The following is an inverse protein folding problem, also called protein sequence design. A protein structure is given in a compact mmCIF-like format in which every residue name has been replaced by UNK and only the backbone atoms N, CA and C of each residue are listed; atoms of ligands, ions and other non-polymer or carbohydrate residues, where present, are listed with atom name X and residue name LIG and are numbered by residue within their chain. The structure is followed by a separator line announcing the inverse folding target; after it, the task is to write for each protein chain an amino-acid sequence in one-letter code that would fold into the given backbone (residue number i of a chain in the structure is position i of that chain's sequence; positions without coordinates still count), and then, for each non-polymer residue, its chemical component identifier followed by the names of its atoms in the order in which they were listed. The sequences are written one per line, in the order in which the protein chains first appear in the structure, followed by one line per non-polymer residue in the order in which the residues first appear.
data_IF_938052380978
#
_entry.id   IF_938052380978
#
_cell.length_a   1.000
_cell.length_b   1.000
_cell.length_c   1.000
_cell.angle_alpha   90.00
_cell.angle_beta   90.00
_cell.angle_gamma   90.00
#
_symmetry.space_group_name_H-M   'P 1'
#
loop_
_entity.id
_entity.type
_entity.pdbx_description
1 polymer ?
#
# COMPACT_ATOMS: atom_id res chain seq x y z
N UNK A 1 -0.70 -17.96 -2.41
CA UNK A 1 -2.19 -18.10 -2.97
C UNK A 1 -2.10 -17.65 -4.72
N UNK A 2 -3.07 -19.06 -5.22
CA UNK A 2 -3.00 -19.26 -6.61
C UNK A 2 -4.21 -17.87 -7.64
N UNK A 3 -4.31 -17.52 -8.76
CA UNK A 3 -4.40 -16.76 -9.00
C UNK A 3 -5.76 -16.67 -9.13
N UNK A 4 -7.15 -17.82 -9.17
CA UNK A 4 -8.77 -17.93 -9.16
C UNK A 4 -8.61 -17.67 -7.88
N UNK A 5 -8.16 -18.22 -6.61
CA UNK A 5 -8.37 -18.25 -4.84
C UNK A 5 -8.20 -16.72 -5.08
N UNK A 6 -7.40 -15.87 -5.20
CA UNK A 6 -6.99 -14.05 -5.42
C UNK A 6 -8.03 -13.61 -6.31
N UNK A 7 -8.75 -13.61 -7.09
CA UNK A 7 -10.27 -13.17 -7.86
C UNK A 7 -11.38 -13.48 -6.58
N UNK A 8 -11.47 -14.56 -6.16
CA UNK A 8 -12.46 -15.13 -5.44
C UNK A 8 -12.12 -14.07 -4.58
N UNK A 9 -11.54 -13.98 -3.90
CA UNK A 9 -11.17 -13.25 -2.45
C UNK A 9 -11.58 -11.85 -2.48
N UNK A 10 -11.31 -11.37 -3.71
CA UNK A 10 -11.27 -9.76 -3.90
C UNK A 10 -12.66 -9.93 -4.00
N UNK A 11 -13.27 -10.19 -5.16
CA UNK A 11 -15.28 -10.60 -5.51
C UNK A 11 -15.65 -10.57 -4.42
N UNK A 12 -15.46 -11.46 -3.15
CA UNK A 12 -16.17 -11.76 -2.09
C UNK A 12 -15.77 -10.70 -1.06
N UNK A 13 -14.85 -9.77 -0.89
CA UNK A 13 -14.71 -8.40 0.16
C UNK A 13 -15.33 -7.49 -0.81
N UNK A 14 -15.05 -7.65 -2.01
CA UNK A 14 -15.62 -6.23 -2.74
C UNK A 14 -17.14 -6.39 -2.61
N UNK A 15 -18.04 -7.45 -2.51
CA UNK A 15 -19.49 -7.82 -2.33
C UNK A 15 -19.86 -7.16 -1.39
N UNK A 16 -19.30 -8.06 0.01
CA UNK A 16 -19.20 -7.09 1.52
C UNK A 16 -19.38 -5.47 1.56
N UNK A 17 -18.45 -4.82 1.50
CA UNK A 17 -18.49 -4.03 0.97
C UNK A 17 -19.42 -2.98 0.26
N UNK A 18 -19.76 -3.53 -0.84
CA UNK A 18 -21.07 -2.78 -1.84
C UNK A 18 -22.72 -2.96 -0.85
N UNK A 19 -22.45 -4.58 -0.37
CA UNK A 19 -24.31 -4.86 -0.03
C UNK A 19 -24.26 -4.32 1.45
N UNK A 20 -23.03 -3.98 2.22
CA UNK A 20 -23.40 -3.46 3.59
C UNK A 20 -23.37 -1.68 3.51
N UNK A 21 -24.14 -1.02 2.27
CA UNK A 21 -24.06 0.40 2.05
C UNK A 21 -23.50 1.08 2.52
N UNK A 22 -21.63 0.59 3.14
CA UNK A 22 -20.93 1.83 3.62
C UNK A 22 -20.35 2.45 2.60
N UNK A 23 -20.70 3.09 1.78
CA UNK A 23 -20.20 4.45 0.98
C UNK A 23 -19.73 4.96 2.15
N UNK A 24 -18.47 5.13 1.43
CA UNK A 24 -17.47 6.65 2.39
C UNK A 24 -17.68 7.44 2.07
N UNK A 25 -18.56 8.24 3.19
CA UNK A 25 -18.63 9.55 3.31
C UNK A 25 -18.01 10.32 3.75
N UNK A 26 -16.50 10.67 3.22
CA UNK A 26 -15.58 11.04 3.25
C UNK A 26 -15.57 12.68 2.85
N UNK A 27 -16.75 13.15 2.79
CA UNK A 27 -16.85 14.74 2.52
C UNK A 27 -16.98 15.02 1.23
N UNK A 28 -15.70 15.28 1.26
CA UNK A 28 -15.34 16.11 -0.29
C UNK A 28 -15.13 15.40 -1.13
N UNK A 29 -14.79 14.16 -1.25
CA UNK A 29 -14.04 13.04 -2.32
C UNK A 29 -14.85 12.55 -3.09
N UNK A 30 -14.42 12.59 -4.42
CA UNK A 30 -15.14 12.60 -5.58
C UNK A 30 -15.60 10.94 -4.93
N UNK A 31 -17.02 10.85 -6.25
CA UNK A 31 -17.62 9.41 -6.02
C UNK A 31 -16.79 8.06 -6.65
N UNK A 32 -16.11 8.31 -7.45
CA UNK A 32 -15.11 7.21 -8.20
C UNK A 32 -13.82 6.92 -7.39
N UNK A 33 -13.18 7.49 -6.58
CA UNK A 33 -12.23 7.40 -5.89
C UNK A 33 -12.93 6.68 -4.72
N UNK A 34 -14.44 7.18 -4.35
CA UNK A 34 -14.98 6.26 -3.25
C UNK A 34 -15.45 4.97 -3.44
N UNK A 35 -15.57 4.73 -5.07
CA UNK A 35 -15.79 3.11 -5.57
C UNK A 35 -14.00 2.87 -5.13
N UNK A 36 -13.28 3.16 -6.32
CA UNK A 36 -11.85 2.69 -6.08
C UNK A 36 -11.35 2.58 -4.80
N UNK A 37 -11.55 3.13 -3.50
CA UNK A 37 -11.19 2.58 -2.37
C UNK A 37 -11.83 1.70 -1.58
N UNK A 38 -13.69 0.94 -1.72
CA UNK A 38 -13.50 -0.29 -1.90
C UNK A 38 -13.06 -1.18 -2.72
N UNK A 39 -12.65 -1.35 -3.81
CA UNK A 39 -11.53 -2.33 -4.44
C UNK A 39 -10.72 -2.12 -3.80
N UNK A 40 -9.66 -1.40 -3.62
CA UNK A 40 -8.57 -1.15 -2.52
C UNK A 40 -8.54 -1.93 -1.36
N UNK A 41 -9.78 -1.76 -0.67
CA UNK A 41 -9.42 -2.19 0.13
C UNK A 41 -9.99 -3.56 0.45
N UNK A 42 -10.29 -4.55 -0.88
CA UNK A 42 -10.56 -5.77 -1.35
C UNK A 42 -9.26 -6.62 -1.44
N UNK A 43 -8.28 -5.59 -2.25
CA UNK A 43 -7.33 -5.61 -3.01
C UNK A 43 -6.08 -6.05 -1.87
N UNK A 44 -6.16 -4.88 -0.97
CA UNK A 44 -5.16 -5.29 0.33
C UNK A 44 -5.55 -6.01 1.22
N UNK A 45 -6.59 -6.37 0.97
CA UNK A 45 -7.32 -7.74 1.86
C UNK A 45 -6.61 -9.10 1.75
N UNK A 46 -7.18 -9.16 0.02
CA UNK A 46 -6.16 -10.38 -0.72
C UNK A 46 -5.03 -10.54 -0.30
N UNK A 47 -4.17 -8.89 -0.34
CA UNK A 47 -2.58 -9.33 -0.30
C UNK A 47 -2.28 -9.80 0.82
N UNK A 48 -2.67 -9.25 2.32
CA UNK A 48 -2.53 -9.82 3.40
C UNK A 48 -2.99 -11.79 3.79
N UNK A 49 -4.15 -11.97 2.72
CA UNK A 49 -4.03 -13.47 2.63
C UNK A 49 -3.31 -14.19 2.11
N UNK A 50 -2.97 -13.67 1.15
CA UNK A 50 -1.44 -14.18 0.28
C UNK A 50 -0.01 -14.12 1.04
N UNK A 51 0.01 -12.73 1.34
CA UNK A 51 1.28 -13.03 2.04
C UNK A 51 1.50 -13.85 3.74
N UNK A 52 0.01 -14.15 4.64
CA UNK A 52 -0.19 -15.08 5.31
C UNK A 52 0.63 -16.74 4.84
N UNK A 53 -0.19 -17.22 3.69
CA UNK A 53 -0.37 -17.92 2.79
C UNK A 53 0.93 -18.55 2.43
N UNK A 54 1.81 -17.16 1.85
CA UNK A 54 3.09 -17.41 1.34
C UNK A 54 4.73 -17.19 2.00
N UNK A 55 4.44 -16.16 3.18
CA UNK A 55 5.29 -15.60 3.85
C UNK A 55 5.67 -15.50 5.22
N UNK A 56 4.82 -16.77 5.67
CA UNK A 56 4.91 -16.88 7.19
C UNK A 56 5.68 -17.27 7.81
N UNK A 57 6.48 -18.24 7.24
CA UNK A 57 7.71 -19.36 7.67
C UNK A 57 8.92 -17.74 7.64
N UNK A 58 8.97 -16.62 6.77
CA UNK A 58 9.75 -15.85 6.55
C UNK A 58 9.29 -14.70 7.79
N UNK A 59 8.76 -14.59 8.52
CA UNK A 59 8.14 -13.77 9.63
C UNK A 59 7.88 -12.49 8.70
N UNK A 60 6.83 -12.16 8.21
CA UNK A 60 6.62 -10.75 7.31
C UNK A 60 6.10 -9.75 8.56
N UNK A 61 6.93 -8.64 8.25
CA UNK A 61 6.59 -7.64 9.51
C UNK A 61 6.34 -5.97 8.89
N UNK A 62 6.45 -6.05 7.72
CA UNK A 62 5.49 -5.10 6.61
C UNK A 62 5.26 -5.04 5.15
N UNK A 63 3.85 -4.44 5.23
CA UNK A 63 3.30 -4.28 3.69
C UNK A 63 3.50 -3.13 3.56
N UNK A 64 3.72 -2.40 2.12
CA UNK A 64 4.19 -1.44 1.99
C UNK A 64 3.33 -1.85 0.38
N UNK A 65 1.83 -0.34 0.41
CA UNK A 65 1.16 -0.36 -0.79
C UNK A 65 2.05 0.82 -1.34
N UNK A 66 2.62 0.42 -2.55
CA UNK A 66 3.47 1.04 -3.45
C UNK A 66 1.96 1.22 -4.49
N UNK A 67 2.64 2.41 -5.01
CA UNK A 67 2.28 3.39 -6.22
C UNK A 67 3.28 3.94 -7.31
N UNK A 68 3.73 3.66 -8.54
CA UNK A 68 3.83 4.50 -9.18
C UNK A 68 3.51 5.21 -10.24
N UNK A 69 4.18 6.84 -9.75
CA UNK A 69 3.36 7.69 -11.04
C UNK A 69 4.18 8.09 -11.66
N UNK A 70 3.95 7.10 -13.28
CA UNK A 70 4.77 7.52 -14.67
C UNK A 70 3.41 7.51 -15.55
N UNK A 71 4.04 9.02 -16.44
CA UNK A 71 3.13 8.63 -17.71
C UNK A 71 1.94 8.23 -18.08
N UNK A 72 2.53 6.69 -18.24
CA UNK A 72 1.51 6.00 -19.36
C UNK A 72 1.53 4.90 -18.18
N UNK A 73 2.25 4.96 -17.09
CA UNK A 73 2.43 3.36 -16.70
C UNK A 73 1.70 3.55 -15.16
N UNK A 74 1.13 4.53 -14.78
CA UNK A 74 0.61 4.41 -13.27
C UNK A 74 0.07 3.32 -13.09
N UNK A 75 0.16 2.56 -11.35
CA UNK A 75 -0.04 1.31 -11.16
C UNK A 75 0.36 1.09 -9.70
N UNK A 76 -0.41 0.69 -8.76
CA UNK A 76 -0.36 -0.15 -7.73
C UNK A 76 0.37 -1.88 -7.69
N UNK A 77 1.06 -1.36 -6.54
CA UNK A 77 1.23 -3.42 -6.49
C UNK A 77 1.73 -3.22 -4.64
N UNK A 78 2.10 -4.46 -4.62
CA UNK A 78 2.25 -4.57 -2.79
C UNK A 78 3.96 -5.04 -2.74
N UNK A 79 4.93 -5.11 -1.82
CA UNK A 79 5.70 -5.08 -1.24
C UNK A 79 5.97 -5.23 0.06
N UNK A 80 6.27 -6.47 0.32
CA UNK A 80 6.36 -7.23 1.70
C UNK A 80 7.98 -7.08 1.92
N UNK A 81 8.00 -6.93 3.36
CA UNK A 81 9.42 -6.88 4.07
C UNK A 81 9.93 -8.12 5.30
N UNK A 82 10.18 -8.67 5.19
CA UNK A 82 10.54 -9.90 6.02
C UNK A 82 11.93 -9.69 7.15
N UNK A 83 11.39 -10.24 8.17
CA UNK A 83 12.85 -10.67 9.16
C UNK A 83 13.77 -11.55 8.57
N UNK A 84 13.29 -12.50 7.86
CA UNK A 84 14.78 -13.55 7.90
C UNK A 84 15.33 -12.79 6.32
N UNK A 85 14.71 -11.79 5.45
CA UNK A 85 15.61 -11.08 4.62
C UNK A 85 16.55 -10.05 5.07
N UNK A 86 15.87 -9.57 6.39
CA UNK A 86 16.60 -8.25 7.05
C UNK A 86 17.35 -9.25 7.61
N UNK A 87 17.45 -9.86 8.19
CA UNK A 87 18.86 -11.05 9.01
C UNK A 87 19.65 -11.16 8.36
N UNK A 88 19.52 -11.59 6.72
CA UNK A 88 20.63 -11.62 5.77
C UNK A 88 21.16 -10.90 5.03
N UNK A 89 20.57 -9.40 5.36
CA UNK A 89 21.46 -8.03 4.80
C UNK A 89 22.20 -7.63 6.72
N UNK A 90 21.28 -8.14 7.72
CA UNK A 90 22.62 -8.09 9.04
C UNK A 90 23.44 -8.66 8.89
N UNK A 91 23.37 -10.08 8.45
CA UNK A 91 24.24 -11.09 8.19
C UNK A 91 25.61 -10.25 7.47
N UNK A 92 25.51 -9.72 6.47
CA UNK A 92 26.36 -8.87 5.21
C UNK A 92 26.57 -7.76 5.39
N UNK A 93 26.04 -6.94 6.22
CA UNK A 93 26.17 -5.73 5.91
C UNK A 93 26.75 -5.00 7.48
N UNK A 94 26.47 -5.67 8.44
CA UNK A 94 26.19 -5.10 10.11
C UNK A 94 27.60 -5.00 10.32
N UNK A 95 28.74 -5.03 9.81
CA UNK A 95 30.30 -5.20 10.16
C UNK A 95 30.98 -3.37 9.10
N UNK A 96 29.99 -3.29 8.33
CA UNK A 96 30.54 -2.14 7.43
C UNK A 96 29.30 -0.97 7.40
N UNK A 97 28.51 -1.31 7.59
CA UNK A 97 27.43 -0.40 7.77
C UNK A 97 27.12 0.57 8.94
N UNK A 98 26.74 1.97 8.90
CA UNK A 98 25.67 2.38 9.92
C UNK A 98 24.77 2.38 10.12
N UNK A 99 24.40 2.66 10.96
CA UNK A 99 22.96 2.05 11.77
C UNK A 99 21.54 2.23 11.27
N UNK A 100 22.02 3.33 10.78
CA UNK A 100 21.14 4.43 9.41
C UNK A 100 20.82 3.83 8.28
N UNK A 101 22.20 3.02 7.74
CA UNK A 101 22.31 2.05 6.67
C UNK A 101 21.35 0.75 7.22
N UNK A 102 21.35 0.61 7.93
CA UNK A 102 21.01 -0.64 8.41
C UNK A 102 19.34 -0.99 8.40
N UNK A 103 18.90 0.51 9.31
CA UNK A 103 17.69 0.69 8.54
C UNK A 103 16.82 0.68 7.50
N UNK A 104 17.55 1.37 6.41
CA UNK A 104 17.53 1.17 5.21
C UNK A 104 17.17 0.20 4.69
N UNK A 105 17.45 -0.92 5.20
CA UNK A 105 17.12 -2.30 4.48
C UNK A 105 16.32 -2.78 5.25
N UNK A 106 15.79 -2.14 6.46
CA UNK A 106 14.54 -3.05 7.08
C UNK A 106 13.39 -1.93 6.44
N UNK A 107 13.16 -0.94 6.70
CA UNK A 107 12.27 0.16 5.95
C UNK A 107 12.13 0.41 4.56
N UNK A 108 12.98 0.71 3.31
CA UNK A 108 12.79 1.18 1.98
C UNK A 108 12.58 -0.39 1.47
N UNK A 109 11.20 0.06 1.19
CA UNK A 109 10.74 -1.37 0.13
C UNK A 109 11.49 -1.88 -1.01
N UNK A 110 11.93 -1.21 -1.54
CA UNK A 110 12.88 -1.61 -3.02
C UNK A 110 14.12 -2.38 -2.60
N UNK A 111 14.36 -2.61 -1.28
CA UNK A 111 15.15 -3.23 -0.56
C UNK A 111 15.00 -4.64 -0.75
N UNK A 112 13.31 -5.12 -0.49
CA UNK A 112 12.73 -6.43 -0.58
C UNK A 112 12.60 -6.97 -1.99
N UNK A 113 12.63 -8.17 -1.91
CA UNK A 113 12.62 -8.99 -3.19
C UNK A 113 11.30 -9.57 -3.11
N UNK A 114 10.51 -9.41 -2.04
CA UNK A 114 9.15 -10.17 -2.49
C UNK A 114 8.23 -8.81 -2.94
N UNK A 115 8.03 -8.86 -3.68
CA UNK A 115 6.85 -8.01 -4.76
C UNK A 115 5.72 -8.88 -5.05
N UNK A 116 4.65 -8.15 -5.53
CA UNK A 116 3.73 -8.62 -6.21
C UNK A 116 2.74 -9.28 -4.96
N UNK A 117 2.89 -9.19 -3.92
CA UNK A 117 2.02 -9.51 -3.13
C UNK A 117 0.28 -9.53 -3.14
N UNK A 118 -0.43 -10.94 -3.88
CA UNK A 118 -1.94 -10.15 -3.84
C UNK A 118 -1.77 -9.69 -5.40
N UNK A 119 -0.78 -10.40 -5.96
CA UNK A 119 -0.69 -9.34 -7.53
C UNK A 119 -2.31 -9.69 -8.40
N UNK A 120 -3.19 -10.74 -8.75
CA UNK A 120 -4.28 -10.53 -9.11
C UNK A 120 -5.24 -9.81 -8.92
N UNK A 121 -5.12 -9.74 -7.74
CA UNK A 121 -6.67 -7.88 -7.23
C UNK A 121 -6.02 -7.26 -7.42
N UNK A 122 -4.97 -6.74 -7.68
CA UNK A 122 -3.51 -5.56 -7.83
C UNK A 122 -4.07 -5.50 -9.18
N UNK A 123 -3.80 -6.25 -10.08
CA UNK A 123 -4.39 -6.47 -11.94
C UNK A 123 -5.23 -5.57 -11.99
N UNK A 124 -6.73 -6.64 -11.07
CA UNK A 124 -7.81 -5.92 -11.53
C UNK A 124 -8.01 -4.57 -10.62
N UNK A 125 -7.41 -4.19 -9.65
CA UNK A 125 -7.67 -2.38 -9.35
C UNK A 125 -7.07 -1.62 -10.30
N UNK A 126 -5.82 -2.08 -10.96
CA UNK A 126 -4.99 -1.46 -11.91
C UNK A 126 -6.14 -0.89 -13.36
N UNK A 127 -6.60 -1.83 -14.01
CA UNK A 127 -7.63 -1.73 -14.87
C UNK A 127 -8.35 -0.55 -14.62
N UNK A 128 -8.96 -0.97 -13.55
CA UNK A 128 -10.12 -0.13 -12.94
C UNK A 128 -9.69 1.39 -12.68
N UNK A 129 -8.76 1.47 -12.49
CA UNK A 129 -7.75 2.83 -12.04
C UNK A 129 -7.62 3.82 -13.29
N UNK A 130 -6.59 2.75 -14.04
CA UNK A 130 -6.67 3.38 -15.82
C UNK A 130 -7.84 3.89 -15.96
N UNK A 131 -8.80 2.68 -16.36
CA UNK A 131 -10.46 3.54 -16.85
C UNK A 131 -10.58 4.52 -15.92
N UNK A 132 -10.67 4.96 -14.72
CA UNK A 132 -11.26 6.10 -14.26
C UNK A 132 -10.33 7.38 -14.38
N UNK A 133 -8.53 7.59 -14.46
CA UNK A 133 -7.93 7.93 -15.15
C UNK A 133 -8.14 9.07 -16.64
N UNK A 134 -8.54 7.41 -17.31
CA UNK A 134 -9.26 7.61 -19.09
C UNK A 134 -10.15 8.32 -19.27
N UNK A 135 -11.16 8.04 -18.58
CA UNK A 135 -12.57 8.81 -18.14
C UNK A 135 -11.92 10.37 -18.36
N UNK A 136 -11.41 10.91 -17.51
CA UNK A 136 -11.23 12.38 -17.31
C UNK A 136 -10.85 13.02 -18.55
N UNK A 137 -11.67 13.45 -19.44
CA UNK A 137 -11.54 14.28 -20.78
C UNK A 137 -10.86 15.71 -20.61
N UNK A 138 -9.50 15.65 -21.12
CA UNK A 138 -8.43 16.50 -20.99
C UNK A 138 -8.45 16.14 -22.60
N UNK A 139 -8.58 18.02 -23.25
CA UNK A 139 -8.09 18.00 -24.69
C UNK A 139 -6.80 17.42 -25.16
N UNK A 140 -6.04 18.03 -23.94
CA UNK A 140 -4.19 17.18 -24.15
C UNK A 140 -3.64 16.41 -23.77
N UNK A 141 -3.32 15.31 -23.40
CA UNK A 141 -2.52 14.40 -22.25
C UNK A 141 -1.67 15.24 -21.38
N UNK A 142 -0.71 16.19 -22.10
CA UNK A 142 0.24 16.99 -21.11
C UNK A 142 -0.45 18.24 -20.53
N UNK A 143 -1.94 18.46 -20.41
CA UNK A 143 -2.49 18.96 -19.42
C UNK A 143 -3.16 18.70 -18.23
N UNK A 144 -3.53 17.43 -17.82
CA UNK A 144 -3.92 17.20 -16.94
C UNK A 144 -2.76 17.10 -16.03
N UNK A 145 -1.71 16.59 -15.97
CA UNK A 145 -0.72 16.24 -14.84
C UNK A 145 0.13 17.39 -14.81
N UNK A 146 -0.33 18.50 -15.11
CA UNK A 146 0.16 20.06 -14.99
C UNK A 146 -0.90 21.11 -14.34
N UNK A 147 -2.02 20.82 -13.62
CA UNK A 147 -2.76 21.17 -13.55
C UNK A 147 -3.01 21.09 -12.28
N UNK A 148 -3.37 22.16 -11.35
CA UNK A 148 -3.94 22.58 -9.77
C UNK A 148 -4.92 21.45 -9.73
N UNK A 149 -5.94 20.72 -10.80
CA UNK A 149 -7.02 19.63 -10.76
C UNK A 149 -5.93 17.93 -10.48
N UNK A 150 -5.08 18.17 -11.01
CA UNK A 150 -3.99 17.19 -11.02
C UNK A 150 -3.64 16.65 -9.39
N UNK A 151 -2.93 17.85 -8.83
CA UNK A 151 -2.71 18.10 -7.10
C UNK A 151 -4.05 17.74 -6.46
N UNK A 152 -5.06 18.14 -6.59
CA UNK A 152 -6.12 17.63 -5.87
C UNK A 152 -6.80 16.59 -5.89
N UNK A 153 -6.84 15.48 -7.22
CA UNK A 153 -6.87 14.39 -7.33
C UNK A 153 -6.04 13.62 -6.62
N UNK A 154 -4.67 13.71 -7.18
CA UNK A 154 -3.41 13.16 -6.18
C UNK A 154 -3.77 13.19 -4.53
N UNK A 155 -4.07 14.50 -4.13
CA UNK A 155 -4.35 14.35 -2.86
C UNK A 155 -5.61 13.61 -2.30
N UNK A 156 -6.71 13.56 -3.34
CA UNK A 156 -7.83 12.68 -3.07
C UNK A 156 -6.97 11.21 -2.80
N UNK A 157 -6.47 10.46 -3.64
CA UNK A 157 -5.85 9.61 -3.90
C UNK A 157 -5.47 8.97 -2.72
N UNK A 158 -4.30 9.71 -2.69
CA UNK A 158 -3.38 9.51 -0.84
C UNK A 158 -4.46 9.57 -0.12
N UNK A 159 -5.43 10.17 0.37
CA UNK A 159 -6.34 10.18 1.52
C UNK A 159 -6.94 8.74 1.39
N UNK A 160 -7.27 8.33 -0.19
CA UNK A 160 -8.19 7.05 -0.07
C UNK A 160 -7.18 5.97 -0.02
N UNK A 161 -5.54 5.72 -0.43
CA UNK A 161 -4.97 5.15 0.09
C UNK A 161 -4.80 4.55 1.31
N UNK A 162 -4.30 5.82 2.22
CA UNK A 162 -4.39 5.45 3.65
C UNK A 162 -5.19 5.00 4.57
N UNK A 163 -6.47 5.78 4.16
CA UNK A 163 -7.69 5.72 4.58
C UNK A 163 -8.00 3.41 4.86
N UNK A 164 -8.04 3.56 3.02
CA UNK A 164 -8.02 1.97 3.00
C UNK A 164 -7.42 1.03 3.89
N UNK A 165 -6.43 1.29 3.98
CA UNK A 165 -5.40 0.95 4.74
C UNK A 165 -5.53 0.62 6.55
N UNK A 166 -6.27 1.92 6.74
CA UNK A 166 -6.67 2.26 7.98
C UNK A 166 -7.83 1.52 8.78
N UNK A 167 -8.78 1.04 7.55
CA UNK A 167 -10.29 0.71 7.83
C UNK A 167 -9.86 -1.19 7.67
N UNK A 168 -9.02 -1.38 6.74
CA UNK A 168 -8.83 -2.93 6.68
C UNK A 168 -7.98 -3.39 8.19
N UNK A 169 -7.22 -2.04 8.57
CA UNK A 169 -6.46 -2.87 9.91
C UNK A 169 -7.52 -2.99 11.24
N UNK A 170 -8.40 -1.71 11.05
CA UNK A 170 -10.13 -1.71 11.81
C UNK A 170 -11.13 -2.96 11.90
N UNK A 171 -11.27 -3.31 10.71
CA UNK A 171 -12.03 -4.88 10.38
C UNK A 171 -11.53 -5.96 11.05
N UNK A 172 -10.16 -6.44 11.17
CA UNK A 172 -10.20 -7.24 12.48
C UNK A 172 -9.45 -7.96 11.65
N UNK A 173 -8.88 -7.86 10.40
CA UNK A 173 -8.60 -9.03 9.22
C UNK A 173 -7.44 -9.59 9.77
N UNK A 174 -6.37 -8.17 10.64
CA UNK A 174 -5.05 -8.42 10.82
C UNK A 174 -5.04 -10.04 12.39
N UNK A 175 -5.95 -9.91 12.88
CA UNK A 175 -5.95 -10.54 14.24
C UNK A 175 -6.58 -12.22 13.79
N UNK A 176 -7.63 -12.24 12.86
CA UNK A 176 -8.08 -13.07 12.04
C UNK A 176 -6.87 -14.28 11.08
N UNK A 177 -5.67 -13.43 10.67
CA UNK A 177 -4.43 -13.88 9.95
C UNK A 177 -3.00 -13.95 11.29
N UNK A 178 -3.40 -13.82 12.17
CA UNK A 178 -2.52 -13.50 13.14
C UNK A 178 -1.33 -12.72 12.77
N UNK A 179 -1.62 -11.80 12.03
CA UNK A 179 -0.43 -10.60 11.58
C UNK A 179 -0.79 -9.47 12.31
N UNK A 180 -0.85 -9.43 13.83
CA UNK A 180 -0.83 -8.43 14.30
C UNK A 180 -0.12 -7.18 14.54
N UNK A 181 1.41 -7.52 14.32
CA UNK A 181 2.46 -6.84 14.36
C UNK A 181 2.64 -6.47 12.89
N UNK A 182 2.36 -6.47 12.04
CA UNK A 182 2.85 -6.13 10.63
C UNK A 182 2.54 -4.79 10.66
N UNK A 183 3.77 -3.74 10.11
CA UNK A 183 3.42 -2.60 10.48
C UNK A 183 2.87 -2.09 8.32
N UNK A 184 2.52 -0.85 8.18
CA UNK A 184 1.96 -0.64 7.04
C UNK A 184 2.71 0.91 6.40
N UNK A 185 2.97 0.40 4.96
CA UNK A 185 3.99 1.64 4.28
C UNK A 185 2.81 2.24 2.97
N UNK A 186 2.79 3.70 2.69
CA UNK A 186 2.25 3.86 1.39
C UNK A 186 3.35 4.54 0.90
N UNK A 187 3.77 3.95 -0.31
CA UNK A 187 5.31 4.07 -0.89
C UNK A 187 5.19 5.03 -2.39
N UNK A 188 5.58 6.05 -2.21
CA UNK A 188 5.39 6.69 -3.74
C UNK A 188 7.15 6.81 -4.24
N UNK A 189 8.13 6.23 -4.98
CA UNK A 189 8.86 6.60 -5.18
C UNK A 189 9.32 8.05 -5.46
N UNK A 190 10.20 8.50 -4.65
CA UNK A 190 10.81 9.83 -4.77
C UNK A 190 10.14 11.18 -4.83
N UNK A 191 8.86 10.64 -4.14
CA UNK A 191 8.30 11.95 -4.12
C UNK A 191 7.53 13.21 -3.34
N UNK A 192 7.53 12.42 -2.17
CA UNK A 192 7.41 12.77 -0.67
C UNK A 192 8.77 13.75 -0.16
N UNK A 193 8.40 14.45 0.17
CA UNK A 193 9.73 15.12 1.53
C UNK A 193 9.38 13.85 2.58
N UNK A 194 10.75 13.78 3.36
CA UNK A 194 10.60 12.99 4.76
C UNK A 194 9.75 13.05 5.65
N UNK A 195 10.09 14.50 5.61
CA UNK A 195 8.83 14.84 6.62
C UNK A 195 7.36 14.28 6.49
N UNK A 196 7.10 14.47 5.14
CA UNK A 196 5.58 13.90 4.86
C UNK A 196 5.45 12.22 5.09
N UNK A 197 7.15 11.56 4.75
CA UNK A 197 7.07 10.09 4.81
C UNK A 197 6.32 9.57 6.16
N UNK A 198 7.32 10.12 6.91
CA UNK A 198 7.40 10.16 8.43
C UNK A 198 5.97 10.60 8.84
N UNK A 199 5.15 11.15 8.59
CA UNK A 199 3.77 11.55 8.89
C UNK A 199 2.77 10.44 8.44
N UNK A 200 2.99 9.75 7.36
CA UNK A 200 2.00 9.08 6.59
C UNK A 200 2.17 7.93 7.90
N UNK A 201 3.76 7.43 7.69
CA UNK A 201 4.11 6.05 8.32
C UNK A 201 3.60 6.14 9.88
N UNK A 202 3.59 7.34 10.59
CA UNK A 202 3.08 7.48 12.05
C UNK A 202 1.29 7.01 12.08
N UNK A 203 0.61 7.65 11.11
CA UNK A 203 -0.25 7.81 10.67
C UNK A 203 -0.57 6.11 11.22
N UNK A 204 0.02 5.66 9.92
CA UNK A 204 -0.83 4.48 9.76
C UNK A 204 -0.61 2.89 10.49
N UNK A 205 1.04 3.01 11.39
CA UNK A 205 1.56 2.52 12.71
C UNK A 205 1.81 3.04 14.08
N UNK A 206 0.68 4.58 14.45
CA UNK A 206 0.25 5.16 15.74
C UNK A 206 1.16 4.07 16.91
N UNK A 207 0.62 2.74 16.60
CA UNK A 207 0.77 2.33 18.20
C UNK A 207 1.75 1.44 18.25
N UNK A 208 3.08 1.19 17.23
CA UNK A 208 4.34 1.19 17.37
C UNK A 208 5.53 2.18 17.45
N UNK A 209 5.82 2.70 18.67
CA UNK A 209 6.45 3.45 18.96
C UNK A 209 8.24 3.70 18.86
N UNK A 210 8.27 2.61 18.65
CA UNK A 210 9.78 1.67 18.19
C UNK A 210 10.00 2.22 16.82
N UNK A 211 9.17 1.62 16.07
CA UNK A 211 8.81 1.33 14.52
C UNK A 211 8.95 2.86 14.22
N UNK A 212 8.30 3.54 14.31
CA UNK A 212 8.18 4.91 14.03
C UNK A 212 9.34 5.87 14.45
N UNK A 213 10.06 5.73 15.71
CA UNK A 213 11.21 6.05 16.23
C UNK A 213 12.58 5.43 14.89
N UNK A 214 12.59 4.47 14.47
CA UNK A 214 13.36 3.56 13.80
C UNK A 214 13.31 4.07 12.37
N UNK A 215 12.27 4.35 11.80
CA UNK A 215 11.58 4.56 10.60
C UNK A 215 12.17 6.18 10.46
N UNK A 216 11.93 6.96 11.69
CA UNK A 216 12.36 8.52 11.88
C UNK A 216 13.56 8.64 11.21
N UNK A 217 14.78 7.62 12.31
CA UNK A 217 16.70 7.68 12.36
C UNK A 217 16.49 7.51 10.88
N UNK A 218 16.03 6.29 9.71
CA UNK A 218 16.56 6.20 8.55
C UNK A 218 16.57 7.25 7.70
N UNK A 219 15.28 8.25 7.49
CA UNK A 219 15.18 9.00 6.65
C UNK A 219 16.28 10.49 7.03
#
# INVERSE_FOLDING_TARGET
MNKEMQIEYYNTYLQEYMSENKVWNTGKIRSDLKIFGMKLKSAIKVALEDLKETYDDERPYMLSLAYAYEYEDSYFWTIVSTEKEYEKNLEKYSEKESHSQLMYYKYCPEESCHWDVGKSAFDILNEDYISMVEEQEYDDEDSFWSTDEFDDFYEELEEICLRSIEEVKAEGILEKLQLNNILFQYYVREYYSEEKEIEMFERLNNNDKTAIKEFTEWL
#
